data_IF_306834971230
#
_entry.id   IF_306834971230
#
_cell.length_a   1.000
_cell.length_b   1.000
_cell.length_c   1.000
_cell.angle_alpha   90.00
_cell.angle_beta   90.00
_cell.angle_gamma   90.00
#
_symmetry.space_group_name_H-M   'P 1'
#
loop_
_entity.id
_entity.type
_entity.pdbx_description
1 polymer ?
#
# COMPACT_ATOMS: atom_id res chain seq x y z
N UNK A 1 1.70 -18.00 3.08
CA UNK A 1 1.35 -17.29 4.22
C UNK A 1 2.11 -16.15 4.71
N UNK A 2 1.75 -14.90 4.91
CA UNK A 2 3.11 -14.16 5.75
C UNK A 2 3.11 -15.13 6.93
N UNK A 3 4.47 -14.56 7.54
CA UNK A 3 5.04 -15.22 8.77
C UNK A 3 4.70 -14.01 10.02
N UNK A 4 4.31 -14.94 11.36
CA UNK A 4 4.08 -13.43 12.03
C UNK A 4 5.02 -12.71 12.49
N UNK A 5 4.77 -11.80 12.60
CA UNK A 5 5.90 -10.65 12.96
C UNK A 5 5.81 -9.63 13.93
N UNK A 6 6.38 -9.15 14.84
CA UNK A 6 6.03 -7.77 15.93
C UNK A 6 5.84 -6.66 15.45
N UNK A 7 6.86 -6.33 14.09
CA UNK A 7 6.90 -4.97 13.68
C UNK A 7 6.51 -4.87 12.21
N UNK A 8 5.59 -4.07 11.84
CA UNK A 8 5.32 -3.80 10.09
C UNK A 8 5.63 -2.40 9.95
N UNK A 9 5.45 -2.27 8.81
CA UNK A 9 5.22 -1.18 7.96
C UNK A 9 4.23 -0.51 6.94
N UNK A 10 3.50 0.33 7.09
CA UNK A 10 2.26 0.71 5.94
C UNK A 10 2.71 1.86 5.48
N UNK A 11 2.13 2.07 4.17
CA UNK A 11 2.24 3.24 3.40
C UNK A 11 1.04 3.12 2.40
N UNK A 12 0.27 3.76 1.70
CA UNK A 12 -0.23 4.19 0.18
C UNK A 12 0.30 4.67 -0.84
N UNK A 13 -0.24 3.35 -1.77
CA UNK A 13 0.14 3.57 -3.41
C UNK A 13 -0.95 4.08 -4.05
N UNK A 14 -0.75 5.72 -4.46
CA UNK A 14 -1.91 6.21 -5.42
C UNK A 14 -1.72 5.85 -7.00
N UNK A 15 -2.62 4.83 -6.93
CA UNK A 15 -3.18 4.37 -8.38
C UNK A 15 -3.86 5.00 -9.08
N UNK A 16 -3.72 5.30 -10.40
CA UNK A 16 -4.39 5.93 -11.49
C UNK A 16 -5.18 5.07 -11.91
N UNK A 17 -6.67 4.98 -12.04
CA UNK A 17 -7.78 4.60 -12.93
C UNK A 17 -8.21 5.00 -14.17
N UNK A 18 -8.68 6.56 -13.87
CA UNK A 18 -9.19 7.05 -15.00
C UNK A 18 -8.47 8.15 -15.64
N UNK A 19 -8.23 9.10 -16.58
CA UNK A 19 -7.76 10.00 -17.37
C UNK A 19 -8.94 11.25 -16.70
N UNK A 20 -8.26 12.03 -15.90
CA UNK A 20 -9.09 13.48 -15.30
C UNK A 20 -10.34 13.54 -15.53
N UNK A 21 -10.22 13.95 -17.19
CA UNK A 21 -11.40 14.45 -18.00
C UNK A 21 -12.77 13.25 -17.83
N UNK A 22 -12.36 11.93 -17.29
CA UNK A 22 -13.45 10.87 -16.91
C UNK A 22 -13.94 10.49 -15.50
N UNK A 23 -13.40 12.12 -14.57
CA UNK A 23 -13.74 12.10 -13.19
C UNK A 23 -15.30 11.88 -12.97
N UNK A 24 -15.89 10.66 -12.43
CA UNK A 24 -17.23 10.85 -11.84
C UNK A 24 -17.55 9.91 -13.14
N UNK A 25 -17.60 9.39 -13.85
CA UNK A 25 -17.42 8.34 -14.61
C UNK A 25 -17.59 6.62 -14.25
N UNK A 26 -16.66 6.43 -13.24
CA UNK A 26 -16.61 5.27 -12.64
C UNK A 26 -18.27 4.55 -12.22
N UNK A 27 -18.63 3.32 -12.06
CA UNK A 27 -19.73 2.99 -10.93
C UNK A 27 -19.07 3.06 -9.28
N UNK A 28 -20.25 3.29 -8.60
CA UNK A 28 -19.96 3.35 -7.16
C UNK A 28 -18.88 4.23 -6.76
N UNK A 29 -18.42 5.23 -7.65
CA UNK A 29 -17.33 6.96 -7.34
C UNK A 29 -16.46 6.14 -7.02
N UNK A 30 -15.59 4.88 -6.90
CA UNK A 30 -14.34 4.42 -6.29
C UNK A 30 -13.24 4.80 -6.36
N UNK A 31 -13.07 5.31 -7.92
CA UNK A 31 -12.49 6.36 -8.53
C UNK A 31 -12.59 7.77 -8.15
N UNK A 32 -11.74 8.70 -7.23
CA UNK A 32 -11.94 10.10 -6.98
C UNK A 32 -10.78 10.86 -7.42
N UNK A 33 -10.77 11.99 -7.52
CA UNK A 33 -9.51 12.88 -7.46
C UNK A 33 -8.92 12.99 -6.17
N UNK A 34 -7.76 12.82 -6.00
CA UNK A 34 -7.27 12.79 -4.80
C UNK A 34 -5.41 13.20 -5.40
N UNK A 35 -5.25 13.72 -4.06
CA UNK A 35 -3.55 14.43 -4.35
C UNK A 35 -2.59 13.02 -3.88
N UNK A 36 -1.74 12.78 -4.47
CA UNK A 36 -0.55 11.06 -4.04
C UNK A 36 0.55 11.35 -4.27
N UNK A 37 1.68 11.31 -3.81
CA UNK A 37 3.02 11.64 -3.56
C UNK A 37 3.00 13.02 -4.36
N UNK A 38 2.39 14.57 -4.29
CA UNK A 38 2.60 15.45 -4.91
C UNK A 38 1.39 15.90 -6.15
N UNK A 39 1.52 14.48 -7.10
CA UNK A 39 0.17 14.43 -7.76
C UNK A 39 -1.34 14.23 -7.79
N UNK A 40 -1.80 14.85 -8.61
CA UNK A 40 -3.38 14.96 -9.18
C UNK A 40 -3.50 13.64 -9.64
N UNK A 41 -4.34 12.74 -9.17
CA UNK A 41 -4.66 11.36 -9.31
C UNK A 41 -6.26 11.03 -9.63
N UNK A 42 -6.75 10.79 -10.90
CA UNK A 42 -8.17 10.12 -10.48
C UNK A 42 -8.25 8.53 -10.52
N UNK A 43 -8.45 8.22 -9.31
CA UNK A 43 -8.15 6.88 -9.25
C UNK A 43 -8.08 6.47 -7.63
N UNK A 44 -7.45 5.68 -7.02
CA UNK A 44 -7.84 5.02 -5.56
C UNK A 44 -5.99 5.22 -4.78
N UNK A 45 -6.23 5.27 -3.41
CA UNK A 45 -5.18 4.72 -3.39
C UNK A 45 -4.80 3.19 -2.20
N UNK A 46 -3.90 2.48 -2.58
CA UNK A 46 -3.49 1.06 -2.19
C UNK A 46 -3.30 1.06 -1.03
N UNK A 47 -3.41 0.72 0.18
CA UNK A 47 -2.68 0.50 1.45
C UNK A 47 -2.20 -1.03 1.35
N UNK A 48 -1.14 -0.76 2.01
CA UNK A 48 -0.44 -2.20 1.98
C UNK A 48 0.42 -1.94 3.64
N UNK A 49 0.45 -3.06 4.22
CA UNK A 49 0.84 -3.54 5.42
C UNK A 49 1.90 -4.71 5.07
N UNK A 50 3.29 -4.42 5.50
CA UNK A 50 4.30 -4.99 5.53
C UNK A 50 4.81 -5.57 6.76
N UNK A 51 4.99 -7.20 6.92
CA UNK A 51 6.22 -7.46 7.95
C UNK A 51 7.69 -7.14 8.05
N UNK A 52 8.24 -7.56 8.85
CA UNK A 52 9.36 -7.11 8.81
C UNK A 52 10.42 -7.33 7.72
N UNK A 53 9.98 -8.57 7.41
CA UNK A 53 10.61 -9.55 6.31
C UNK A 53 10.29 -9.02 4.54
N UNK A 54 9.46 -7.93 4.94
CA UNK A 54 8.73 -7.36 3.16
C UNK A 54 7.45 -7.80 3.20
N UNK A 55 6.73 -8.99 3.40
CA UNK A 55 5.45 -9.59 3.22
C UNK A 55 4.22 -8.58 3.38
N UNK A 56 3.43 -9.37 2.46
CA UNK A 56 2.52 -8.33 2.40
C UNK A 56 1.41 -9.14 3.63
N UNK A 57 1.22 -8.75 4.61
CA UNK A 57 0.51 -9.27 5.79
C UNK A 57 -1.11 -8.75 5.62
N UNK A 58 -1.28 -7.19 5.09
CA UNK A 58 -2.64 -7.36 4.78
C UNK A 58 -2.57 -5.79 3.85
N UNK A 59 -3.75 -5.64 3.24
CA UNK A 59 -3.94 -4.77 2.25
C UNK A 59 -5.26 -4.32 2.31
N UNK A 60 -5.78 -3.13 1.67
CA UNK A 60 -6.41 -2.71 1.66
C UNK A 60 -7.00 -1.40 -0.06
N UNK A 61 -7.40 -0.63 -0.04
CA UNK A 61 -8.00 0.10 -1.03
C UNK A 61 -9.39 1.60 -0.93
N UNK A 62 -8.67 2.54 -0.93
CA UNK A 62 -9.93 3.25 -0.88
C UNK A 62 -9.94 4.43 -2.03
N UNK A 63 -11.00 5.26 -2.46
CA UNK A 63 -11.02 6.57 -3.18
C UNK A 63 -9.88 7.10 -3.07
N UNK A 64 -8.80 7.91 -4.10
CA UNK A 64 -7.88 8.84 -3.85
C UNK A 64 -8.07 10.32 -3.05
N UNK A 65 -9.54 10.60 -2.73
CA UNK A 65 -9.52 11.78 -1.93
C UNK A 65 -9.91 11.39 -0.93
N UNK A 66 -9.37 9.86 -0.31
CA UNK A 66 -9.80 9.94 1.20
C UNK A 66 -8.28 9.97 1.98
N UNK A 67 -8.17 10.25 3.31
CA UNK A 67 -6.97 10.94 4.10
C UNK A 67 -6.43 9.39 4.26
N UNK A 68 -5.21 8.94 4.76
CA UNK A 68 -4.51 7.02 4.90
C UNK A 68 -5.06 7.12 6.39
N UNK A 69 -5.51 8.40 7.50
CA UNK A 69 -6.35 7.83 8.26
C UNK A 69 -7.66 6.78 8.25
N UNK A 70 -8.07 6.65 7.29
CA UNK A 70 -9.65 5.91 6.71
C UNK A 70 -8.56 4.19 7.80
N UNK A 71 -7.54 3.82 6.56
CA UNK A 71 -6.73 2.61 7.38
C UNK A 71 -6.63 2.35 8.87
N UNK A 72 -7.05 3.17 9.58
CA UNK A 72 -6.68 2.92 11.02
C UNK A 72 -7.61 2.04 11.49
N UNK A 73 -8.63 1.97 11.28
CA UNK A 73 -9.36 0.55 11.63
C UNK A 73 -8.82 -1.27 10.82
N UNK A 74 -7.95 -0.78 9.72
CA UNK A 74 -6.92 -1.91 9.35
C UNK A 74 -5.84 -2.17 10.63
N UNK A 75 -5.43 -1.24 11.41
CA UNK A 75 -4.28 -1.11 12.08
C UNK A 75 -4.64 -1.89 13.51
N UNK A 76 -5.85 -1.33 13.74
CA UNK A 76 -6.10 -2.11 14.67
C UNK A 76 -6.40 -3.25 14.75
N UNK A 77 -6.67 -4.65 14.06
CA UNK A 77 -6.86 -5.22 13.64
C UNK A 77 -5.64 -5.81 14.50
N UNK A 78 -4.38 -5.56 14.73
CA UNK A 78 -3.40 -5.90 14.80
C UNK A 78 -2.74 -5.42 16.03
N UNK A 79 -3.66 -4.59 16.64
CA UNK A 79 -3.00 -4.13 17.76
C UNK A 79 -2.59 -4.79 19.05
N UNK A 80 -2.62 -6.09 19.28
CA UNK A 80 -2.34 -6.87 20.20
C UNK A 80 -0.73 -8.11 19.41
N UNK A 81 -0.52 -7.91 18.20
CA UNK A 81 0.30 -8.78 17.43
C UNK A 81 1.28 -7.79 17.03
N UNK A 82 1.34 -6.57 16.29
CA UNK A 82 2.37 -5.95 15.76
C UNK A 82 2.15 -4.03 15.89
N UNK A 83 3.52 -4.19 16.39
CA UNK A 83 3.77 -2.52 16.41
C UNK A 83 3.91 -2.31 14.85
N UNK A 84 2.97 -0.97 14.43
CA UNK A 84 3.12 -0.37 12.54
C UNK A 84 3.78 0.90 12.85
N UNK A 85 4.67 0.82 11.71
CA UNK A 85 5.48 1.98 11.37
C UNK A 85 5.10 2.69 10.39
N UNK A 86 4.28 3.62 10.20
CA UNK A 86 3.91 4.86 9.10
C UNK A 86 4.56 6.12 9.15
N UNK A 87 4.15 6.66 7.68
CA UNK A 87 4.31 8.39 7.73
C UNK A 87 3.62 8.88 8.34
N UNK A 88 3.41 10.68 8.29
CA UNK A 88 3.14 11.62 8.61
C UNK A 88 1.41 11.06 7.91
N UNK A 89 0.99 11.09 6.82
CA UNK A 89 -0.35 11.00 6.36
C UNK A 89 -1.22 9.87 7.52
N UNK A 90 -0.37 9.18 7.97
CA UNK A 90 -1.42 8.09 8.95
C UNK A 90 -1.68 8.74 10.15
N UNK A 91 -1.39 10.05 10.40
CA UNK A 91 -1.57 11.00 11.76
C UNK A 91 -2.95 11.49 11.91
N UNK A 92 -3.72 11.23 12.84
CA UNK A 92 -5.41 11.91 13.27
C UNK A 92 -5.30 12.79 13.42
N UNK A 93 -5.75 13.75 13.85
CA UNK A 93 -5.97 14.58 14.61
C UNK A 93 -6.55 14.50 16.26
N UNK A 94 -7.01 13.77 16.23
CA UNK A 94 -7.90 13.16 17.61
C UNK A 94 -6.87 11.90 18.12
N UNK A 95 -7.20 10.94 17.86
CA UNK A 95 -6.28 9.68 18.53
C UNK A 95 -5.58 9.08 17.25
N UNK A 96 -4.39 8.26 17.34
CA UNK A 96 -4.20 6.72 16.48
C UNK A 96 -4.14 5.73 17.44
N UNK A 97 -4.24 4.69 16.44
CA UNK A 97 -4.32 3.32 17.28
C UNK A 97 -2.80 3.20 17.99
N UNK A 98 -3.14 2.54 19.41
CA UNK A 98 -2.08 2.18 19.90
C UNK A 98 -1.05 1.64 19.67
N UNK A 99 -0.87 0.90 19.03
CA UNK A 99 -0.56 0.19 18.11
C UNK A 99 0.51 0.90 16.84
N UNK A 100 0.52 2.40 16.08
CA UNK A 100 0.45 2.89 15.29
C UNK A 100 2.03 3.81 15.81
N UNK A 101 3.02 3.85 15.35
CA UNK A 101 4.51 5.03 15.56
C UNK A 101 4.53 5.47 14.09
N UNK A 102 4.04 6.72 14.46
CA UNK A 102 4.73 7.99 13.40
C UNK A 102 5.95 7.98 12.94
N UNK A 103 6.74 8.14 11.98
CA UNK A 103 8.24 8.34 11.75
C UNK A 103 8.12 9.55 11.58
N UNK A 104 9.32 9.92 12.15
CA UNK A 104 10.08 11.13 11.94
C UNK A 104 11.01 10.91 10.15
N UNK A 105 10.78 12.02 9.88
CA UNK A 105 11.39 12.14 8.25
C UNK A 105 12.88 11.94 8.98
N UNK A 106 13.68 10.81 8.17
CA UNK A 106 15.07 10.62 8.46
C UNK A 106 16.04 9.79 9.38
N UNK A 107 15.07 8.75 10.30
CA UNK A 107 14.84 8.19 11.67
C UNK A 107 14.95 6.71 11.18
N UNK A 108 14.12 6.79 9.48
CA UNK A 108 14.24 4.98 10.02
C UNK A 108 14.51 4.49 8.25
N UNK A 109 15.31 3.58 8.75
CA UNK A 109 15.69 2.53 7.25
C UNK A 109 14.52 1.78 7.24
N UNK A 110 13.79 1.39 7.75
CA UNK A 110 13.00 0.18 8.12
C UNK A 110 11.52 0.73 6.33
N UNK A 111 11.57 2.23 6.41
CA UNK A 111 10.79 3.48 5.22
C UNK A 111 11.12 2.55 3.86
N UNK A 112 12.60 2.24 3.68
CA UNK A 112 12.93 1.61 2.52
C UNK A 112 12.35 0.48 2.14
N UNK A 113 12.05 -0.61 3.01
CA UNK A 113 11.56 -1.71 2.69
C UNK A 113 10.17 -1.40 1.62
N UNK A 114 9.27 -0.06 2.54
CA UNK A 114 7.75 -0.17 1.50
C UNK A 114 7.92 0.64 0.79
N UNK A 115 8.89 1.60 -0.10
CA UNK A 115 9.37 1.97 -0.91
C UNK A 115 10.08 1.05 -1.98
N UNK A 116 10.91 -0.06 -1.65
CA UNK A 116 10.92 -1.16 -2.32
C UNK A 116 10.28 -2.05 -2.74
N UNK A 117 9.01 -2.00 -2.21
CA UNK A 117 8.07 -2.82 -2.65
C UNK A 117 6.86 -1.96 -3.45
N UNK A 118 6.87 -0.52 -3.40
CA UNK A 118 5.88 -0.08 -4.55
C UNK A 118 6.93 0.38 -5.60
N UNK A 119 7.95 0.13 -5.41
CA UNK A 119 8.89 -0.01 -6.69
C UNK A 119 8.49 -1.15 -7.42
N UNK A 120 8.41 -2.59 -6.60
CA UNK A 120 8.06 -3.71 -7.58
C UNK A 120 6.42 -3.58 -8.28
N UNK A 121 5.79 -3.20 -6.84
CA UNK A 121 4.75 -2.49 -7.48
C UNK A 121 4.09 -1.56 -8.78
N UNK A 122 5.09 -0.94 -8.38
CA UNK A 122 4.86 -0.06 -10.19
C UNK A 122 5.35 -0.22 -11.12
N UNK A 123 7.02 -0.75 -11.28
CA UNK A 123 7.54 -1.20 -12.00
C UNK A 123 7.32 -3.10 -12.98
N UNK A 124 7.11 -3.50 -12.00
CA UNK A 124 7.00 -5.17 -12.07
C UNK A 124 4.97 -5.44 -12.57
N UNK A 125 4.84 -5.16 -11.35
CA UNK A 125 3.33 -5.13 -11.27
C UNK A 125 2.70 -4.23 -12.07
N UNK A 126 2.94 -2.84 -12.77
CA UNK A 126 2.50 -2.31 -13.37
C UNK A 126 1.14 -1.44 -12.99
N UNK A 127 1.64 -1.37 -11.39
CA UNK A 127 0.20 -0.61 -10.47
C UNK A 127 0.25 0.42 -10.95
N UNK A 128 0.85 1.45 -11.27
CA UNK A 128 0.37 2.89 -11.41
C UNK A 128 -0.42 3.51 -11.64
N UNK A 129 -0.79 2.80 -13.22
CA UNK A 129 -1.92 3.06 -13.94
C UNK A 129 -2.56 2.46 -13.97
N UNK A 130 -4.00 1.17 -14.37
CA UNK A 130 -4.45 0.63 -14.33
C UNK A 130 -5.94 0.96 -15.07
N UNK A 131 -6.07 0.65 -15.95
CA UNK A 131 -7.33 0.87 -17.09
C UNK A 131 -8.44 0.17 -16.50
N UNK A 132 -9.12 0.19 -14.80
CA UNK A 132 -10.22 -0.80 -13.94
C UNK A 132 -11.23 0.53 -13.92
N UNK A 133 -12.45 -0.01 -14.09
CA UNK A 133 -14.17 0.86 -13.83
C UNK A 133 -14.63 0.47 -13.17
N UNK A 134 -14.84 -0.80 -12.61
CA UNK A 134 -15.20 -2.13 -11.86
C UNK A 134 -14.71 -2.18 -10.48
N UNK A 135 -15.34 -1.80 -9.42
CA UNK A 135 -14.02 -2.15 -7.78
C UNK A 135 -13.92 -3.63 -7.93
N UNK A 136 -14.92 -4.34 -8.04
CA UNK A 136 -14.66 -6.15 -8.04
C UNK A 136 -13.39 -6.36 -9.06
N UNK A 137 -13.03 -5.41 -10.17
CA UNK A 137 -11.90 -5.65 -10.78
C UNK A 137 -10.92 -5.02 -10.27
N UNK A 138 -10.46 -4.34 -10.03
CA UNK A 138 -9.55 -3.35 -9.03
C UNK A 138 -9.37 -4.15 -7.82
N UNK A 139 -10.38 -5.15 -6.94
CA UNK A 139 -9.99 -5.71 -6.43
C UNK A 139 -9.58 -7.02 -6.40
N UNK A 140 -9.64 -7.61 -7.32
CA UNK A 140 -9.25 -8.76 -8.08
C UNK A 140 -7.87 -8.42 -8.44
N UNK A 141 -7.35 -7.65 -9.12
CA UNK A 141 -6.63 -6.68 -9.41
C UNK A 141 -5.10 -6.88 -8.58
N UNK A 142 -5.77 -5.49 -7.71
CA UNK A 142 -4.71 -5.76 -5.93
C UNK A 142 -3.98 -6.92 -5.09
N UNK A 143 -5.36 -7.57 -4.98
CA UNK A 143 -5.25 -9.22 -4.95
C UNK A 143 -4.76 -10.42 -5.41
N UNK A 144 -4.41 -10.28 -6.81
CA UNK A 144 -3.19 -11.16 -7.23
C UNK A 144 -1.91 -9.92 -7.48
N UNK A 145 -1.82 -8.69 -7.31
CA UNK A 145 -0.61 -8.20 -7.24
C UNK A 145 -0.08 -8.48 -5.93
N UNK A 146 -0.84 -8.27 -4.29
CA UNK A 146 -0.32 -8.49 -3.04
C UNK A 146 -0.05 -10.31 -3.02
N UNK A 147 -0.07 -11.41 -3.97
CA UNK A 147 -0.22 -12.46 -3.94
C UNK A 147 1.13 -12.57 -4.63
N UNK A 148 1.21 -12.25 -5.70
CA UNK A 148 2.16 -12.12 -6.60
C UNK A 148 3.54 -11.35 -6.31
N UNK A 149 3.49 -10.79 -5.13
CA UNK A 149 4.65 -9.98 -4.71
C UNK A 149 5.00 -10.85 -3.62
N UNK A 150 4.32 -11.65 -2.86
CA UNK A 150 4.62 -12.53 -1.88
C UNK A 150 5.21 -13.39 -2.20
N UNK A 151 4.80 -14.39 -3.64
CA UNK A 151 5.78 -15.28 -3.98
C UNK A 151 6.63 -14.95 -4.66
N UNK A 152 6.81 -14.20 -5.01
CA UNK A 152 8.37 -13.62 -5.46
C UNK A 152 9.30 -13.08 -3.68
N UNK A 153 9.17 -12.84 -3.10
CA UNK A 153 9.85 -12.72 -2.02
C UNK A 153 9.88 -13.91 -1.41
N UNK A 154 9.01 -14.52 -0.87
CA UNK A 154 9.32 -15.95 -0.86
C UNK A 154 10.11 -17.12 -1.50
N UNK A 155 9.80 -17.00 -2.75
CA UNK A 155 11.12 -17.24 -3.78
C UNK A 155 12.38 -16.69 -3.98
N UNK A 156 12.77 -15.66 -3.59
CA UNK A 156 14.22 -14.56 -3.18
C UNK A 156 14.93 -15.22 -2.44
N UNK A 157 14.05 -15.43 -1.19
CA UNK A 157 14.50 -16.19 0.49
C UNK A 157 15.30 -17.26 0.35
N UNK A 158 14.51 -18.27 -0.71
CA UNK A 158 15.02 -19.80 -1.25
C UNK A 158 15.85 -19.76 -2.08
N UNK A 159 16.33 -18.62 -2.66
CA UNK A 159 17.37 -19.01 -4.14
C UNK A 159 18.06 -17.88 -4.07
N UNK A 160 18.40 -16.96 -3.16
CA UNK A 160 18.86 -16.08 -2.70
C UNK A 160 19.41 -15.33 -3.50
N UNK A 161 18.43 -14.66 -4.63
CA UNK A 161 18.11 -13.81 -5.68
C UNK A 161 17.52 -12.17 -4.70
N UNK A 162 18.30 -11.00 -4.87
CA UNK A 162 18.11 -9.78 -4.51
C UNK A 162 16.81 -9.50 -5.17
N UNK A 163 15.99 -9.03 -4.46
CA UNK A 163 14.85 -8.39 -5.04
C UNK A 163 15.10 -7.13 -6.35
N UNK A 164 16.25 -6.36 -5.81
CA UNK A 164 16.76 -5.18 -6.32
C UNK A 164 17.05 -5.22 -8.12
N UNK A 165 17.51 -7.06 -8.00
CA UNK A 165 17.66 -7.27 -9.41
C UNK A 165 16.23 -7.49 -10.42
N UNK A 166 15.21 -7.24 -9.46
CA UNK A 166 13.52 -7.63 -10.50
C UNK A 166 13.17 -5.77 -11.08
N UNK A 167 14.09 -5.03 -10.48
CA UNK A 167 13.85 -3.44 -10.64
C UNK A 167 14.59 -2.73 -11.71
N UNK A 168 15.04 -3.23 -12.23
CA UNK A 168 16.23 -2.87 -13.17
C UNK A 168 15.45 -3.31 -14.61
#
# INVERSE_FOLDING_TARGET
>A
MAQESVLGVCDTLGIELLHPRREGRCQWHFARKGKCNGRWIVGAKFFVLLNQWGQVVRWNYCPANHHDTIFHCVLEDFQEKMIVLADHGFKAKAANPTNLKICQRGQWNQRMLIETAFSLFEGVLQLKKIDRRLSHTLASHLAYAAAIYNICIHWNEKVDLSLIHFAL
#
